data_IF_280673427738
#
_entry.id   IF_280673427738
#
_cell.length_a   1.000
_cell.length_b   1.000
_cell.length_c   1.000
_cell.angle_alpha   90.00
_cell.angle_beta   90.00
_cell.angle_gamma   90.00
#
_symmetry.space_group_name_H-M   'P 1'
#
loop_
_entity.id
_entity.type
_entity.pdbx_description
1 polymer ?
#
# COMPACT_ATOMS: atom_id res chain seq x y z
N UNK A 1 25.97 -57.99 1.50
CA UNK A 1 25.76 -57.08 2.33
C UNK A 1 25.33 -56.13 1.11
N UNK A 2 23.63 -55.59 1.58
CA UNK A 2 22.60 -54.74 0.32
C UNK A 2 23.40 -53.69 1.90
N UNK A 3 23.55 -52.58 1.13
CA UNK A 3 23.71 -51.05 1.60
C UNK A 3 22.18 -50.13 1.04
N UNK A 4 21.30 -50.39 1.97
CA UNK A 4 19.73 -49.82 1.23
C UNK A 4 20.59 -48.40 1.71
N UNK A 5 20.57 -47.11 0.60
CA UNK A 5 21.10 -45.68 1.11
C UNK A 5 19.34 -45.15 1.23
N UNK A 6 19.50 -44.32 1.91
CA UNK A 6 18.67 -43.64 2.70
C UNK A 6 18.60 -42.08 2.03
N UNK A 7 17.98 -41.83 0.89
CA UNK A 7 17.85 -40.82 0.17
C UNK A 7 17.06 -39.77 1.64
N UNK A 8 18.07 -38.93 1.77
CA UNK A 8 17.35 -37.90 2.80
C UNK A 8 16.75 -36.68 1.80
N UNK A 9 15.43 -36.32 1.32
CA UNK A 9 15.05 -35.38 0.59
C UNK A 9 14.83 -34.19 1.53
N UNK A 10 15.85 -33.16 1.08
CA UNK A 10 15.65 -32.05 1.65
C UNK A 10 14.82 -31.33 1.19
N UNK A 11 13.27 -31.55 2.31
CA UNK A 11 12.56 -30.31 1.68
C UNK A 11 13.24 -29.45 2.06
N UNK A 12 13.06 -28.44 0.74
CA UNK A 12 13.84 -26.71 1.07
C UNK A 12 11.97 -25.90 1.34
N UNK A 13 12.38 -25.08 2.26
CA UNK A 13 11.11 -24.56 2.79
C UNK A 13 10.60 -23.59 1.23
N UNK A 14 10.07 -23.57 1.31
CA UNK A 14 9.42 -22.52 0.16
C UNK A 14 9.19 -21.19 0.97
N UNK A 15 10.24 -20.10 0.91
CA UNK A 15 9.39 -19.06 1.68
C UNK A 15 9.18 -18.20 0.53
N UNK A 16 8.02 -18.23 0.93
CA UNK A 16 6.80 -16.97 -0.05
C UNK A 16 7.54 -15.06 0.22
N UNK A 17 8.47 -15.38 -1.30
CA UNK A 17 8.75 -14.09 -1.03
C UNK A 17 8.60 -13.39 -1.56
N UNK A 18 8.25 -12.59 -0.69
CA UNK A 18 7.20 -10.43 -1.14
C UNK A 18 7.41 -9.92 -2.82
N UNK A 19 6.40 -10.01 -3.71
CA UNK A 19 6.87 -9.70 -5.26
C UNK A 19 6.76 -8.53 -5.02
N UNK A 20 8.19 -7.90 -5.05
CA UNK A 20 8.12 -6.21 -5.43
C UNK A 20 8.22 -6.08 -6.87
N UNK A 21 7.15 -5.27 -7.10
CA UNK A 21 7.10 -4.58 -8.21
C UNK A 21 7.24 -3.40 -8.36
N UNK A 22 7.47 -2.23 -7.60
CA UNK A 22 7.85 -1.12 -7.89
C UNK A 22 8.73 -0.50 -6.50
N UNK A 23 9.94 -0.15 -6.51
CA UNK A 23 10.57 0.20 -5.17
C UNK A 23 9.79 1.51 -4.28
N UNK A 24 9.87 1.88 -3.58
CA UNK A 24 9.54 2.97 -2.74
C UNK A 24 10.15 4.35 -3.48
N UNK A 25 11.50 4.48 -3.90
CA UNK A 25 12.14 5.34 -4.45
C UNK A 25 11.81 5.76 -6.09
N UNK A 26 11.45 4.75 -6.91
CA UNK A 26 10.94 4.81 -8.23
C UNK A 26 9.63 5.61 -8.06
N UNK A 27 8.95 4.80 -7.12
CA UNK A 27 7.45 5.56 -6.61
C UNK A 27 7.11 6.95 -6.66
N UNK A 28 8.02 7.75 -6.00
CA UNK A 28 7.93 8.83 -5.44
C UNK A 28 9.15 9.71 -6.73
N UNK A 29 9.75 9.29 -6.78
CA UNK A 29 10.51 10.08 -7.95
C UNK A 29 9.40 9.68 -9.37
N UNK A 30 8.76 9.00 -9.56
CA UNK A 30 7.58 8.67 -10.89
C UNK A 30 6.73 9.82 -10.51
N UNK A 31 6.20 10.45 -9.21
CA UNK A 31 5.26 11.25 -8.77
C UNK A 31 5.70 12.60 -8.86
N UNK A 32 7.12 12.82 -8.55
CA UNK A 32 6.81 13.92 -8.99
C UNK A 32 8.59 14.43 -9.27
N UNK A 33 9.50 13.66 -9.83
CA UNK A 33 10.60 13.69 -10.44
C UNK A 33 11.71 13.64 -9.45
N UNK A 34 13.22 12.98 -9.69
CA UNK A 34 14.15 13.57 -8.77
C UNK A 34 14.32 14.62 -8.06
N UNK A 35 14.80 14.28 -6.75
CA UNK A 35 14.91 15.61 -5.85
C UNK A 35 13.83 16.72 -5.45
N UNK A 36 13.11 16.63 -5.86
CA UNK A 36 11.70 17.94 -6.31
C UNK A 36 10.75 17.85 -4.59
N UNK A 37 10.69 16.37 -4.10
CA UNK A 37 9.50 16.16 -3.30
C UNK A 37 10.42 16.24 -1.72
N UNK A 38 9.83 16.70 -0.54
CA UNK A 38 9.92 16.82 0.90
C UNK A 38 9.70 15.74 1.65
N UNK A 39 10.55 15.13 2.14
CA UNK A 39 9.79 14.12 3.35
C UNK A 39 8.99 14.72 4.18
N UNK A 40 8.26 14.65 4.80
CA UNK A 40 7.05 15.38 6.25
C UNK A 40 6.63 13.90 7.02
N UNK A 41 6.62 14.05 8.15
CA UNK A 41 6.16 13.63 9.35
C UNK A 41 4.43 13.82 9.49
N UNK A 42 3.44 13.13 9.48
CA UNK A 42 2.05 13.16 10.14
C UNK A 42 2.04 12.49 11.58
N UNK A 43 2.18 13.36 12.72
CA UNK A 43 1.86 12.34 13.75
C UNK A 43 0.68 12.49 14.27
N UNK A 44 0.26 11.06 14.76
CA UNK A 44 -1.01 10.06 15.01
C UNK A 44 -1.33 11.03 16.52
N UNK A 45 -1.40 12.05 16.76
CA UNK A 45 -2.69 12.81 17.49
C UNK A 45 -3.67 12.46 17.82
N UNK A 46 -4.48 12.92 18.77
CA UNK A 46 -5.63 12.32 19.40
C UNK A 46 -6.65 12.14 18.03
N UNK A 47 -6.54 13.72 17.93
CA UNK A 47 -7.46 14.55 17.09
C UNK A 47 -7.33 13.58 15.32
N UNK A 48 -6.37 13.22 15.03
CA UNK A 48 -5.94 12.61 13.92
C UNK A 48 -6.34 11.07 13.88
N UNK A 49 -6.32 10.28 14.92
CA UNK A 49 -6.60 8.97 15.24
C UNK A 49 -7.90 8.78 15.08
N UNK A 50 -8.84 10.24 16.25
CA UNK A 50 -10.15 9.97 16.15
C UNK A 50 -10.42 10.11 14.68
N UNK A 51 -10.26 10.93 13.99
CA UNK A 51 -10.50 10.93 12.20
C UNK A 51 -9.91 10.17 11.74
N UNK A 52 -9.01 9.53 11.68
CA UNK A 52 -8.72 8.38 11.41
C UNK A 52 -9.57 7.07 11.64
N UNK A 53 -10.61 6.71 12.63
CA UNK A 53 -10.87 5.81 13.45
C UNK A 53 -12.19 5.88 12.30
N UNK A 54 -13.19 7.56 12.57
CA UNK A 54 -14.39 7.06 11.32
C UNK A 54 -14.14 7.27 9.97
N UNK A 55 -12.94 7.37 9.91
CA UNK A 55 -12.52 6.86 7.84
C UNK A 55 -12.79 5.39 8.16
N UNK A 56 -11.57 4.55 8.98
CA UNK A 56 -11.28 3.46 8.63
C UNK A 56 -12.37 2.52 9.69
N UNK A 57 -12.99 2.85 10.49
CA UNK A 57 -13.54 1.65 11.43
C UNK A 57 -12.20 1.13 12.97
N UNK A 58 -11.14 2.03 12.72
CA UNK A 58 -10.17 1.91 13.59
C UNK A 58 -9.12 2.85 13.80
N UNK A 59 -8.78 3.27 14.89
CA UNK A 59 -7.48 3.76 14.70
C UNK A 59 -6.12 3.05 14.06
N UNK A 60 -5.42 3.91 13.56
CA UNK A 60 -4.23 3.45 13.01
C UNK A 60 -3.09 3.31 14.23
N UNK A 61 -2.16 1.99 14.22
CA UNK A 61 -1.57 1.47 15.06
C UNK A 61 0.01 2.14 15.12
N UNK A 62 0.62 2.57 14.34
CA UNK A 62 1.46 3.49 14.32
C UNK A 62 1.40 5.04 14.93
N UNK A 63 2.48 5.36 15.40
CA UNK A 63 2.15 6.74 16.22
C UNK A 63 2.70 7.68 15.16
N UNK A 64 3.10 7.79 14.00
CA UNK A 64 3.59 8.09 12.81
C UNK A 64 3.08 7.60 11.14
N UNK A 65 2.73 8.10 10.64
CA UNK A 65 3.07 7.75 8.89
C UNK A 65 3.99 9.36 8.19
N UNK A 66 5.35 8.84 7.66
CA UNK A 66 6.04 9.51 6.81
C UNK A 66 5.53 9.62 5.81
N UNK A 67 5.25 10.89 4.71
CA UNK A 67 4.91 11.54 3.13
C UNK A 67 5.49 12.19 2.42
N UNK A 68 5.59 12.08 1.65
CA UNK A 68 6.82 12.76 0.65
C UNK A 68 5.67 14.10 -0.02
N UNK A 69 5.87 15.25 0.06
CA UNK A 69 5.02 16.42 -0.59
C UNK A 69 6.16 17.58 -1.50
N UNK A 70 5.26 18.26 -2.45
CA UNK A 70 5.68 18.69 -3.61
C UNK A 70 4.36 19.97 -3.87
N UNK A 71 4.22 21.14 -2.95
CA UNK A 71 2.92 21.84 -3.44
C UNK A 71 1.91 21.28 -2.68
N UNK A 72 0.79 21.19 -3.43
CA UNK A 72 -0.52 20.24 -3.38
C UNK A 72 -0.51 18.97 -3.20
N UNK A 73 0.87 18.32 -3.97
CA UNK A 73 0.42 16.86 -4.18
C UNK A 73 1.58 15.95 -3.04
N UNK A 74 1.06 14.82 -2.42
CA UNK A 74 1.61 14.36 -2.08
C UNK A 74 1.55 12.79 -2.27
N UNK A 75 2.46 12.09 -1.87
CA UNK A 75 2.88 10.38 -2.06
C UNK A 75 2.63 10.03 -0.81
N UNK A 76 1.92 8.84 -0.94
CA UNK A 76 2.11 7.98 0.58
C UNK A 76 1.99 6.73 0.55
N UNK A 77 3.27 5.75 1.26
CA UNK A 77 3.33 4.26 1.17
C UNK A 77 2.70 3.87 2.20
N UNK A 78 1.88 3.19 2.24
CA UNK A 78 0.95 2.32 3.38
C UNK A 78 1.05 0.95 3.12
N UNK A 79 0.90 0.24 4.76
CA UNK A 79 1.20 -1.20 4.55
C UNK A 79 0.10 -1.47 5.03
N UNK A 80 -1.04 -1.70 4.38
CA UNK A 80 -1.94 -2.89 5.32
C UNK A 80 -1.93 -4.81 4.52
N UNK A 81 -3.01 -4.82 6.02
CA UNK A 81 -3.15 -6.40 5.75
C UNK A 81 -4.47 -6.62 4.70
N UNK A 82 -3.84 -7.63 3.77
CA UNK A 82 -4.84 -7.92 3.14
C UNK A 82 -6.13 -9.28 3.66
N UNK A 83 -5.75 -10.11 3.08
CA UNK A 83 -6.44 -11.28 3.58
C UNK A 83 -5.31 -12.16 5.08
N UNK A 84 -4.53 -12.37 4.85
CA UNK A 84 -3.56 -12.79 5.61
C UNK A 84 -1.93 -12.25 5.73
N UNK A 85 -1.62 -11.17 4.69
CA UNK A 85 0.04 -11.11 4.11
C UNK A 85 -0.33 -9.29 4.09
N UNK A 86 0.55 -8.53 4.80
CA UNK A 86 0.62 -7.37 4.49
C UNK A 86 0.43 -6.89 3.10
N UNK A 87 0.16 -6.08 2.07
CA UNK A 87 0.15 -5.50 0.87
C UNK A 87 0.85 -3.66 0.50
N UNK A 88 1.65 -3.30 0.16
CA UNK A 88 1.92 -2.60 0.07
C UNK A 88 2.08 -1.70 -1.01
N UNK A 89 1.13 -0.76 -0.68
CA UNK A 89 0.11 0.35 -1.73
C UNK A 89 0.88 1.62 -1.47
N UNK A 90 1.18 2.24 -2.71
CA UNK A 90 1.52 3.67 -3.18
C UNK A 90 0.35 4.22 -3.16
N UNK A 91 0.24 5.84 -2.86
CA UNK A 91 -1.31 6.59 -3.34
C UNK A 91 -0.35 8.07 -3.40
N UNK A 92 -0.94 8.60 -5.19
CA UNK A 92 -0.77 9.98 -5.07
C UNK A 92 -1.83 11.07 -4.63
N UNK A 93 -1.99 11.87 -3.99
CA UNK A 93 -2.70 12.49 -3.75
C UNK A 93 -2.69 13.78 -3.60
N UNK A 94 -3.44 14.44 -4.44
CA UNK A 94 -3.80 16.13 -4.58
C UNK A 94 -5.05 16.78 -4.55
N UNK A 95 -5.32 17.86 -3.85
CA UNK A 95 -6.71 18.67 -3.64
C UNK A 95 -8.01 17.50 -2.94
N UNK A 96 -6.84 16.58 -1.96
CA UNK A 96 -7.89 15.33 -1.35
C UNK A 96 -8.33 14.76 -2.22
N UNK A 97 -7.93 14.50 -3.57
CA UNK A 97 -8.19 13.09 -4.23
C UNK A 97 -7.43 12.15 -4.97
N UNK A 98 -7.57 11.26 -4.64
CA UNK A 98 -6.25 10.63 -5.16
C UNK A 98 -6.56 10.69 -6.78
N UNK A 99 -4.79 10.96 -7.13
CA UNK A 99 -4.59 10.98 -8.46
C UNK A 99 -3.91 9.70 -9.31
N UNK A 100 -3.13 8.96 -8.22
CA UNK A 100 -3.22 7.63 -8.85
C UNK A 100 -2.84 6.54 -7.62
N UNK A 101 -2.89 5.26 -7.45
CA UNK A 101 -2.64 4.11 -6.94
C UNK A 101 -2.32 3.02 -7.59
N UNK A 102 -1.11 2.43 -6.86
CA UNK A 102 -0.20 1.38 -7.66
C UNK A 102 0.07 0.25 -6.10
N UNK A 103 0.12 -0.70 -6.68
CA UNK A 103 0.97 -2.09 -5.83
C UNK A 103 2.06 -1.98 -5.70
N UNK A 104 2.80 -1.71 -4.71
CA UNK A 104 4.66 -1.84 -4.27
C UNK A 104 4.85 -3.16 -4.43
N UNK A 105 4.11 -3.97 -3.74
CA UNK A 105 4.69 -5.57 -2.77
C UNK A 105 3.61 -5.88 -2.58
N UNK A 106 3.47 -7.08 -2.82
CA UNK A 106 2.32 -8.01 -2.68
C UNK A 106 3.02 -9.30 -2.11
N UNK A 107 2.18 -10.10 -1.52
CA UNK A 107 3.28 -10.90 -0.26
C UNK A 107 1.54 -12.10 0.06
N UNK A 108 0.80 -11.60 -0.32
CA UNK A 108 -0.64 -13.01 -0.35
C UNK A 108 -0.25 -13.59 -1.89
N UNK A 109 -1.21 -15.00 -1.18
CA UNK A 109 -0.94 -16.21 -2.61
C UNK A 109 -2.08 -16.42 -3.56
N UNK A 110 -2.73 -15.07 -3.34
CA UNK A 110 -4.35 -15.07 -4.08
C UNK A 110 -4.11 -13.48 -3.77
N UNK A 111 -5.05 -13.23 -5.39
CA UNK A 111 -5.80 -11.98 -5.71
C UNK A 111 -4.81 -10.62 -5.89
N UNK A 112 -3.73 -11.33 -6.51
CA UNK A 112 -2.45 -10.62 -6.99
C UNK A 112 -3.07 -9.68 -8.58
N UNK A 113 -4.61 -9.80 -8.87
CA UNK A 113 -5.07 -8.75 -10.34
C UNK A 113 -5.25 -7.65 -9.59
N UNK A 114 -5.09 -6.98 -8.56
CA UNK A 114 -5.32 -5.90 -7.34
C UNK A 114 -4.30 -4.80 -8.31
N UNK A 115 -3.25 -5.49 -8.66
CA UNK A 115 -2.17 -4.58 -9.08
C UNK A 115 -2.31 -4.25 -10.67
N UNK A 116 -3.32 -4.72 -11.05
CA UNK A 116 -3.71 -4.95 -12.53
C UNK A 116 -4.04 -2.97 -12.93
N UNK A 117 -3.49 -2.37 -14.18
CA UNK A 117 -4.50 -0.86 -14.25
C UNK A 117 -5.45 -0.75 -13.79
N UNK A 118 -6.18 -1.83 -14.75
CA UNK A 118 -8.07 -1.78 -14.76
C UNK A 118 -8.74 -1.51 -13.34
N UNK A 119 -8.22 -2.56 -12.89
CA UNK A 119 -8.35 -2.39 -11.17
C UNK A 119 -8.19 -1.47 -10.76
N UNK A 120 -6.72 -0.90 -10.53
CA UNK A 120 -6.39 0.56 -9.46
C UNK A 120 -6.68 1.95 -10.23
N UNK A 121 -7.03 1.83 -11.69
CA UNK A 121 -7.93 2.88 -12.20
C UNK A 121 -9.24 3.37 -11.80
N UNK A 122 -9.95 2.32 -10.85
CA UNK A 122 -11.27 2.86 -10.10
C UNK A 122 -10.94 4.18 -9.03
N UNK A 123 -9.52 4.13 -8.66
CA UNK A 123 -9.39 4.99 -7.59
C UNK A 123 -9.03 6.41 -7.84
N UNK A 124 -8.93 6.68 -9.44
CA UNK A 124 -8.33 7.73 -9.60
C UNK A 124 -9.58 8.78 -9.20
N UNK A 125 -9.52 10.25 -8.79
CA UNK A 125 -10.46 10.42 -8.75
C UNK A 125 -10.95 10.63 -7.23
N UNK A 126 -10.89 9.81 -6.53
CA UNK A 126 -11.70 9.28 -6.25
C UNK A 126 -11.04 10.45 -4.31
N UNK A 127 -12.19 10.72 -3.95
CA UNK A 127 -11.44 11.58 -1.85
C UNK A 127 -13.21 11.33 -1.48
N UNK A 128 -13.09 11.99 -0.23
CA UNK A 128 -13.99 11.78 0.81
C UNK A 128 -15.13 12.77 0.57
N UNK A 129 -16.44 12.07 0.41
CA UNK A 129 -17.60 13.28 1.17
C UNK A 129 -17.25 13.65 2.31
N UNK A 130 -18.57 14.76 3.25
CA UNK A 130 -18.23 15.36 4.18
C UNK A 130 -18.81 14.01 5.17
N UNK A 131 -19.20 12.90 5.07
CA UNK A 131 -19.76 11.96 5.77
C UNK A 131 -18.90 10.66 6.01
N UNK A 132 -17.43 11.17 5.59
CA UNK A 132 -16.36 10.50 5.08
C UNK A 132 -16.65 9.09 4.28
N UNK A 133 -17.81 9.33 3.25
CA UNK A 133 -17.45 8.04 2.49
C UNK A 133 -16.74 8.68 1.61
N UNK A 134 -16.07 7.64 0.76
CA UNK A 134 -16.27 7.94 -0.60
C UNK A 134 -17.23 8.56 -1.85
N UNK A 135 -16.49 8.93 -2.47
CA UNK A 135 -17.49 9.83 -3.67
C UNK A 135 -17.69 8.88 -4.68
N UNK A 136 -17.23 7.65 -4.63
CA UNK A 136 -17.37 6.67 -5.64
C UNK A 136 -17.18 5.27 -4.86
N UNK A 137 -17.98 4.73 -6.04
CA UNK A 137 -18.29 2.90 -5.15
C UNK A 137 -16.70 2.39 -5.98
N UNK A 138 -15.84 1.81 -4.84
CA UNK A 138 -14.64 0.28 -5.38
C UNK A 138 -14.97 -0.87 -5.78
N UNK A 139 -14.49 -1.13 -6.71
CA UNK A 139 -15.23 -2.69 -6.88
C UNK A 139 -14.40 -3.59 -6.46
N UNK A 140 -14.60 -5.04 -5.57
CA UNK A 140 -13.25 -6.02 -5.04
C UNK A 140 -13.18 -6.70 -5.98
N UNK A 141 -12.53 -7.81 -5.97
CA UNK A 141 -12.04 -8.64 -6.77
C UNK A 141 -12.65 -9.94 -5.98
#
# INVERSE_FOLDING_TARGET
>A
MRWIGLAIILASPFSLQAEVYLTSQQFVDGAFGANTAKLETLWMTKEVAAQSDKILGHAPKQSRLRYWKSGLKTAWILDEIGKEEPITAGFIVENGKIMQASILAYRESRGWEVRHANFLKQYQNVGLLPDYFLNKNIDGI
#
